data_IF_330363520862
#
_entry.id   IF_330363520862
#
_cell.length_a   1.000
_cell.length_b   1.000
_cell.length_c   1.000
_cell.angle_alpha   90.00
_cell.angle_beta   90.00
_cell.angle_gamma   90.00
#
_symmetry.space_group_name_H-M   'P 1'
#
loop_
_entity.id
_entity.type
_entity.pdbx_description
1 polymer ?
#
# COMPACT_ATOMS: atom_id res chain seq x y z
N UNK A 1 41.68 -2.24 7.21
CA UNK A 1 40.76 -1.45 8.03
C UNK A 1 39.47 -1.72 7.68
N UNK A 2 38.33 -1.88 8.72
CA UNK A 2 36.95 -2.67 8.32
C UNK A 2 36.58 -1.52 8.47
N UNK A 3 35.64 -1.12 7.46
CA UNK A 3 34.66 0.11 7.24
C UNK A 3 33.81 -0.30 8.29
N UNK A 4 33.82 0.71 9.09
CA UNK A 4 32.05 0.54 10.08
C UNK A 4 31.02 0.21 9.40
N UNK A 5 30.11 -1.18 9.28
CA UNK A 5 29.07 -1.72 8.54
C UNK A 5 27.94 -0.30 8.99
N UNK A 6 27.64 0.64 8.37
CA UNK A 6 26.59 1.59 9.13
C UNK A 6 25.36 0.63 8.60
N UNK A 7 24.98 0.14 9.80
CA UNK A 7 23.26 -0.25 10.10
C UNK A 7 22.95 0.96 9.93
N UNK A 8 22.03 0.94 8.38
CA UNK A 8 20.85 1.85 8.00
C UNK A 8 19.83 1.33 9.01
N UNK A 9 19.24 2.65 9.75
CA UNK A 9 18.20 2.49 10.64
C UNK A 9 16.94 2.14 9.44
N UNK A 10 16.33 1.03 9.59
CA UNK A 10 14.99 1.03 8.67
C UNK A 10 13.99 2.29 9.25
N UNK A 11 13.59 3.04 8.46
CA UNK A 11 12.92 3.81 9.03
C UNK A 11 11.35 3.38 8.42
N UNK A 12 10.09 3.71 9.63
CA UNK A 12 9.08 3.95 9.25
C UNK A 12 8.45 4.34 7.65
N UNK A 13 9.47 5.50 7.40
CA UNK A 13 9.04 5.56 5.72
C UNK A 13 9.83 4.88 4.43
N UNK A 14 10.84 4.27 5.10
CA UNK A 14 11.03 2.88 4.44
C UNK A 14 10.62 1.82 4.36
N UNK A 15 9.47 1.39 5.60
CA UNK A 15 9.13 0.43 5.38
C UNK A 15 7.36 0.23 4.39
N UNK A 16 6.96 1.50 4.47
CA UNK A 16 6.13 2.18 3.72
C UNK A 16 6.55 2.17 2.31
N UNK A 17 7.80 2.45 1.97
CA UNK A 17 7.86 2.75 0.81
C UNK A 17 7.89 1.00 -0.17
N UNK A 18 8.50 0.44 1.12
CA UNK A 18 8.46 -1.29 0.49
C UNK A 18 7.11 -1.40 0.52
N UNK A 19 6.11 -1.50 1.59
CA UNK A 19 4.67 -1.69 0.96
C UNK A 19 3.89 -0.86 -0.36
N UNK A 20 4.36 0.29 -0.93
CA UNK A 20 3.94 0.64 -2.21
C UNK A 20 4.36 0.48 -2.70
N UNK A 21 6.02 -0.02 -3.24
CA UNK A 21 6.53 -0.90 -3.93
C UNK A 21 5.97 -2.08 -4.44
N UNK A 22 5.57 -2.71 -3.52
CA UNK A 22 4.70 -4.16 -3.35
C UNK A 22 3.21 -3.94 -4.34
N UNK A 23 2.37 -2.94 -3.73
CA UNK A 23 1.11 -2.93 -4.09
C UNK A 23 1.14 -2.26 -5.80
N UNK A 24 2.24 -1.23 -6.27
CA UNK A 24 2.37 -1.21 -7.54
C UNK A 24 2.85 -2.38 -8.21
N UNK A 25 3.33 -3.12 -7.69
CA UNK A 25 3.75 -4.72 -8.63
C UNK A 25 2.38 -5.05 -9.11
N UNK A 26 1.07 -5.11 -8.55
CA UNK A 26 0.25 -5.53 -8.81
C UNK A 26 -1.11 -4.68 -10.23
N UNK A 27 -1.72 -5.40 -10.64
CA UNK A 27 -2.18 -4.32 -12.04
C UNK A 27 -3.24 -3.84 -11.30
N UNK A 28 -3.93 -2.87 -11.93
CA UNK A 28 -4.71 -1.32 -11.48
C UNK A 28 -5.86 -2.97 -10.84
N UNK A 29 -6.54 -3.33 -11.82
CA UNK A 29 -7.78 -4.01 -11.38
C UNK A 29 -7.73 -4.83 -10.28
N UNK A 30 -6.82 -5.48 -9.86
CA UNK A 30 -6.33 -5.93 -8.70
C UNK A 30 -6.19 -5.26 -7.58
N UNK A 31 -5.10 -4.42 -7.62
CA UNK A 31 -5.30 -3.15 -6.90
C UNK A 31 -7.07 -2.46 -6.47
N UNK A 32 -7.54 -2.35 -7.35
CA UNK A 32 -9.14 -1.56 -7.44
C UNK A 32 -9.71 -2.92 -6.54
N UNK A 33 -9.95 -3.92 -7.12
CA UNK A 33 -10.18 -5.22 -6.60
C UNK A 33 -10.15 -5.33 -4.89
N UNK A 34 -8.68 -5.24 -4.60
CA UNK A 34 -8.37 -4.96 -3.05
C UNK A 34 -8.83 -3.76 -2.28
N UNK A 35 -9.02 -2.87 -2.38
CA UNK A 35 -9.44 -1.62 -2.05
C UNK A 35 -10.99 -1.56 -1.94
N UNK A 36 -11.92 -2.28 -3.10
CA UNK A 36 -13.39 -2.45 -2.97
C UNK A 36 -13.77 -3.32 -1.87
N UNK A 37 -12.92 -4.56 -1.81
CA UNK A 37 -13.13 -5.43 -0.58
C UNK A 37 -12.66 -4.86 0.98
N UNK A 38 -12.03 -4.01 0.97
CA UNK A 38 -11.67 -3.06 2.04
C UNK A 38 -12.78 -2.38 2.52
N UNK A 39 -13.12 -1.68 1.23
CA UNK A 39 -14.27 -0.51 1.43
C UNK A 39 -15.87 -0.97 2.32
N UNK A 40 -16.01 -2.33 1.16
CA UNK A 40 -16.88 -3.54 2.13
C UNK A 40 -16.90 -4.04 3.15
N UNK A 41 -15.98 -3.86 4.05
CA UNK A 41 -15.66 -3.92 5.48
C UNK A 41 -14.52 -5.37 5.34
N UNK A 42 -14.37 -6.41 4.42
CA UNK A 42 -13.15 -7.33 4.53
C UNK A 42 -11.92 -6.77 5.74
N UNK A 43 -11.81 -8.09 5.56
CA UNK A 43 -10.61 -8.13 6.74
C UNK A 43 -8.68 -7.86 5.82
N UNK A 44 -8.29 -7.50 6.25
CA UNK A 44 -6.69 -7.96 5.79
C UNK A 44 -6.52 -9.35 5.45
N UNK A 45 -6.72 -10.25 5.97
CA UNK A 45 -7.02 -11.90 5.99
C UNK A 45 -7.75 -12.24 4.75
N UNK A 46 -8.76 -11.57 4.99
CA UNK A 46 -9.88 -12.35 3.75
C UNK A 46 -9.30 -11.42 2.18
N UNK A 47 -8.87 -10.48 2.50
CA UNK A 47 -7.81 -10.05 1.02
C UNK A 47 -6.82 -10.34 0.86
N UNK A 48 -5.62 -10.84 1.42
CA UNK A 48 -4.67 -11.74 1.63
C UNK A 48 -4.96 -13.08 1.07
N UNK A 49 -6.10 -13.73 1.71
CA UNK A 49 -6.19 -14.80 1.26
C UNK A 49 -7.33 -15.08 -0.48
N UNK A 50 -8.06 -13.30 -0.82
CA UNK A 50 -8.48 -13.87 -2.30
C UNK A 50 -8.07 -13.30 -3.09
N UNK A 51 -6.75 -12.69 -2.58
CA UNK A 51 -5.72 -11.79 -4.08
C UNK A 51 -4.24 -13.10 -4.32
N UNK A 52 -4.14 -13.59 -2.81
CA UNK A 52 -2.80 -14.39 -2.89
C UNK A 52 -1.69 -13.68 -2.84
N UNK A 53 -2.03 -12.51 -1.61
CA UNK A 53 -1.00 -11.09 -1.40
C UNK A 53 -0.79 -11.37 0.13
N UNK A 54 0.40 -10.95 0.37
CA UNK A 54 1.25 -10.59 1.64
C UNK A 54 0.53 -9.31 2.54
N UNK A 55 0.27 -9.19 3.87
CA UNK A 55 0.38 -8.38 4.55
C UNK A 55 0.79 -6.77 3.78
N UNK A 56 2.17 -7.00 3.40
CA UNK A 56 2.44 -5.38 3.25
C UNK A 56 2.06 -5.19 1.98
N UNK A 57 1.77 -5.98 0.84
CA UNK A 57 0.74 -5.61 -0.25
C UNK A 57 -0.41 -4.91 0.14
N UNK A 58 -1.10 -5.23 0.85
CA UNK A 58 -2.52 -4.59 0.87
C UNK A 58 -2.28 -3.47 2.10
N UNK A 59 -1.40 -3.56 3.07
CA UNK A 59 -1.01 -2.00 3.33
C UNK A 59 -0.80 -1.18 2.40
N UNK A 60 0.16 -1.36 1.20
CA UNK A 60 0.71 -0.45 0.52
C UNK A 60 -0.88 -0.40 -0.94
N UNK A 61 -1.66 -1.34 -0.80
CA UNK A 61 -2.79 -0.62 -1.40
C UNK A 61 -3.91 0.45 -0.66
N UNK A 62 -3.82 -0.02 0.83
CA UNK A 62 -4.40 1.51 1.72
C UNK A 62 -3.93 2.98 1.66
N UNK A 63 -2.49 2.58 1.57
CA UNK A 63 -1.68 3.82 1.32
C UNK A 63 -1.77 4.28 -0.15
N UNK A 64 -1.66 3.60 -1.43
CA UNK A 64 -1.77 4.32 -2.27
C UNK A 64 -3.42 4.79 -2.99
N UNK A 65 -4.66 3.57 -2.66
CA UNK A 65 -5.22 4.19 -2.75
C UNK A 65 -6.35 5.15 -1.88
N UNK A 66 -5.89 5.48 -0.76
CA UNK A 66 -6.42 6.32 0.22
C UNK A 66 -5.95 7.85 -0.33
N UNK A 67 -4.70 8.03 -0.43
CA UNK A 67 -3.84 9.05 -0.94
C UNK A 67 -4.62 9.63 -2.22
N UNK A 68 -4.97 8.95 -3.40
CA UNK A 68 -5.66 8.89 -4.58
C UNK A 68 -7.10 9.52 -4.07
N UNK A 69 -7.49 8.80 -3.45
CA UNK A 69 -8.64 9.45 -3.26
C UNK A 69 -9.20 10.25 -2.82
N UNK A 70 -8.39 10.90 -1.54
CA UNK A 70 -8.00 12.46 -0.95
C UNK A 70 -7.60 13.03 -1.67
N UNK A 71 -6.49 12.81 -2.50
CA UNK A 71 -6.27 14.18 -4.01
C UNK A 71 -7.30 13.85 -4.50
N UNK A 72 -7.97 13.17 -5.20
CA UNK A 72 -9.22 13.41 -6.17
C UNK A 72 -10.48 13.75 -5.62
N UNK A 73 -10.96 13.48 -4.42
CA UNK A 73 -11.99 14.32 -3.80
C UNK A 73 -11.05 16.53 -3.30
N UNK A 74 -10.06 16.40 -2.98
CA UNK A 74 -9.53 17.89 -3.22
C UNK A 74 -9.06 18.07 -4.30
N UNK A 75 -9.25 18.15 -5.47
CA UNK A 75 -9.26 18.62 -6.63
C UNK A 75 -10.90 18.77 -7.71
N UNK A 76 -11.42 17.69 -6.87
CA UNK A 76 -13.35 18.02 -7.28
C UNK A 76 -13.61 18.96 -6.16
N UNK A 77 -13.22 19.47 -5.69
CA UNK A 77 -13.31 20.23 -4.53
C UNK A 77 -12.75 21.90 -4.76
N UNK A 78 -11.78 21.71 -5.33
CA UNK A 78 -10.89 22.68 -5.79
C UNK A 78 -11.05 23.37 -6.74
N UNK A 79 -12.21 24.92 -7.23
CA UNK A 79 -12.57 25.01 -8.24
C UNK A 79 -11.70 25.47 -9.39
#
# INVERSE_FOLDING_TARGET
MKLPVRRKRITAATIKAGWKKKARALTQPQRQQAFDMLRSGATIGSVQETLEIDTGTVLGILELCTVKTVITSLKEVAP
#
